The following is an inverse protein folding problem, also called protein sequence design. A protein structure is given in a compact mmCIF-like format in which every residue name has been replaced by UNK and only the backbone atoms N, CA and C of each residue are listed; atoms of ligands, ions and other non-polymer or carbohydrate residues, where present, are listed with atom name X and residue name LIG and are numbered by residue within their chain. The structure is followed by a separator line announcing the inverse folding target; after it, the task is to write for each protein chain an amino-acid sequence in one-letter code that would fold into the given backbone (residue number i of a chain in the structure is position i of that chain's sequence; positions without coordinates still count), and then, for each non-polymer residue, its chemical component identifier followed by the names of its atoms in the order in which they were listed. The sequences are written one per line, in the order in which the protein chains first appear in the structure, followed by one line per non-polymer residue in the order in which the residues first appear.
data_IF_380770270914
#
_entry.id   IF_380770270914
#
_cell.length_a   1.000
_cell.length_b   1.000
_cell.length_c   1.000
_cell.angle_alpha   90.00
_cell.angle_beta   90.00
_cell.angle_gamma   90.00
#
_symmetry.space_group_name_H-M   'P 1'
#
loop_
_entity.id
_entity.type
_entity.pdbx_description
1 polymer ?
#
# COMPACT_ATOMS: atom_id res chain seq x y z
N UNK A 1 -37.48 -5.12 -0.41
CA UNK A 1 -38.28 -3.76 -0.57
C UNK A 1 -37.25 -3.13 -1.30
N UNK A 2 -37.20 -2.96 -2.49
CA UNK A 2 -36.47 -2.36 -3.80
C UNK A 2 -36.61 -0.93 -3.52
N UNK A 3 -35.79 -0.11 -3.19
CA UNK A 3 -35.73 1.50 -2.77
C UNK A 3 -35.96 1.74 -4.61
N UNK A 4 -37.15 2.67 -4.52
CA UNK A 4 -37.42 2.93 -5.72
C UNK A 4 -36.55 4.27 -6.14
N UNK A 5 -35.33 4.51 -6.42
CA UNK A 5 -34.56 5.85 -7.03
C UNK A 5 -35.14 6.81 -7.90
N UNK A 6 -36.02 7.34 -7.31
CA UNK A 6 -36.04 8.98 -8.19
C UNK A 6 -35.40 9.52 -9.12
N UNK A 7 -35.17 9.88 -9.66
CA UNK A 7 -34.42 10.84 -10.65
C UNK A 7 -35.17 11.90 -11.47
N UNK A 8 -34.94 13.26 -11.12
CA UNK A 8 -35.45 14.36 -11.70
C UNK A 8 -35.20 14.28 -13.22
N UNK A 9 -36.25 14.10 -13.80
CA UNK A 9 -36.62 14.12 -15.82
C UNK A 9 -35.75 15.38 -16.12
N UNK A 10 -35.49 16.72 -15.65
CA UNK A 10 -34.97 17.77 -15.13
C UNK A 10 -33.83 18.26 -15.36
N UNK A 11 -33.21 16.82 -14.95
CA UNK A 11 -31.41 16.65 -14.13
C UNK A 11 -30.56 16.83 -15.74
N UNK A 12 -29.63 17.50 -15.11
CA UNK A 12 -28.73 17.65 -16.81
C UNK A 12 -27.52 17.48 -15.77
N UNK A 13 -26.12 16.76 -16.74
CA UNK A 13 -24.95 16.23 -16.25
C UNK A 13 -23.69 17.07 -16.65
N UNK A 14 -22.96 17.17 -15.53
CA UNK A 14 -21.77 18.38 -15.75
C UNK A 14 -20.80 16.88 -15.61
N UNK A 15 -20.25 16.20 -16.94
CA UNK A 15 -19.78 15.02 -16.88
C UNK A 15 -18.84 16.04 -17.84
N UNK A 16 -17.42 15.11 -17.14
CA UNK A 16 -15.75 15.44 -17.14
C UNK A 16 -15.52 15.67 -19.29
N UNK A 17 -14.80 16.86 -19.34
CA UNK A 17 -14.65 16.86 -20.88
C UNK A 17 -13.07 15.61 -21.60
N UNK A 18 -12.56 15.37 -20.45
CA UNK A 18 -11.32 14.48 -20.52
C UNK A 18 -11.72 13.45 -20.44
N UNK A 19 -12.44 12.51 -20.85
CA UNK A 19 -12.84 11.02 -21.28
C UNK A 19 -12.19 10.06 -22.20
N UNK A 20 -11.61 9.25 -22.09
CA UNK A 20 -10.52 8.18 -22.44
C UNK A 20 -11.65 7.30 -23.12
N UNK A 21 -11.90 6.95 -24.32
CA UNK A 21 -12.99 5.71 -24.66
C UNK A 21 -11.71 4.54 -25.54
N UNK A 22 -12.42 3.56 -24.71
CA UNK A 22 -11.24 2.12 -24.73
C UNK A 22 -11.96 1.45 -25.31
N UNK A 23 -12.22 0.43 -26.43
CA UNK A 23 -12.88 -0.82 -26.88
C UNK A 23 -11.94 -2.19 -26.58
N UNK A 24 -12.48 -3.18 -25.80
CA UNK A 24 -11.98 -4.26 -24.95
C UNK A 24 -13.05 -5.48 -24.73
N UNK A 25 -12.79 -6.12 -25.35
CA UNK A 25 -13.78 -7.75 -24.88
C UNK A 25 -15.09 -7.03 -25.55
N UNK A 26 -15.67 -6.76 -26.56
CA UNK A 26 -16.79 -6.31 -27.49
C UNK A 26 -17.19 -5.08 -26.33
N UNK A 27 -17.09 -4.89 -25.51
CA UNK A 27 -17.65 -3.78 -24.39
C UNK A 27 -16.79 -2.41 -24.63
N UNK A 28 -17.07 -1.03 -24.31
CA UNK A 28 -16.34 0.30 -24.29
C UNK A 28 -16.51 1.03 -23.61
N UNK A 29 -15.29 0.81 -22.92
CA UNK A 29 -14.88 1.19 -21.53
C UNK A 29 -14.79 3.12 -21.84
N UNK A 30 -15.78 3.72 -21.18
CA UNK A 30 -15.45 4.88 -20.92
C UNK A 30 -14.84 5.60 -19.41
N UNK A 31 -13.23 6.05 -19.27
CA UNK A 31 -12.50 6.46 -18.07
C UNK A 31 -12.65 7.74 -18.58
N UNK A 32 -13.07 8.33 -17.11
CA UNK A 32 -12.71 9.72 -16.52
C UNK A 32 -10.82 9.43 -15.66
N UNK A 33 -9.67 9.73 -16.28
CA UNK A 33 -8.95 9.75 -15.85
C UNK A 33 -8.12 10.11 -14.64
N UNK A 34 -8.65 11.44 -14.32
CA UNK A 34 -8.25 12.06 -13.57
C UNK A 34 -9.30 12.11 -11.81
N UNK A 35 -10.27 11.51 -12.33
CA UNK A 35 -10.91 11.13 -11.14
C UNK A 35 -11.24 9.43 -10.55
N UNK A 36 -10.54 8.46 -10.82
CA UNK A 36 -10.23 6.78 -11.62
C UNK A 36 -11.70 6.84 -11.08
N UNK A 37 -12.23 6.91 -12.84
CA UNK A 37 -13.69 6.41 -12.18
C UNK A 37 -13.83 6.01 -13.47
N UNK A 38 -14.80 5.03 -13.92
CA UNK A 38 -15.49 4.46 -15.20
C UNK A 38 -16.78 3.69 -15.32
N UNK A 39 -17.22 3.84 -16.85
CA UNK A 39 -18.37 3.30 -17.53
C UNK A 39 -18.06 2.14 -18.07
N UNK A 40 -19.22 1.22 -18.21
CA UNK A 40 -18.91 -0.14 -19.24
C UNK A 40 -20.35 -0.05 -19.66
N UNK A 41 -20.34 0.50 -21.61
CA UNK A 41 -20.75 0.24 -22.34
C UNK A 41 -21.24 -1.01 -23.38
N UNK A 42 -21.89 -1.66 -23.94
CA UNK A 42 -22.17 -2.70 -24.98
C UNK A 42 -22.06 -2.32 -26.16
N UNK A 43 -22.35 -0.69 -26.24
CA UNK A 43 -22.37 -0.34 -27.98
C UNK A 43 -21.70 1.42 -27.78
N UNK A 44 -21.74 1.42 -29.35
CA UNK A 44 -21.46 2.92 -29.55
C UNK A 44 -22.68 3.77 -29.17
N UNK A 45 -23.93 3.28 -29.23
CA UNK A 45 -24.91 4.10 -28.82
C UNK A 45 -25.16 5.21 -27.38
N UNK A 46 -24.51 4.02 -26.77
CA UNK A 46 -24.57 4.67 -25.48
C UNK A 46 -23.17 5.72 -25.32
N UNK A 47 -22.32 5.60 -26.10
CA UNK A 47 -21.61 6.79 -26.36
C UNK A 47 -21.65 8.43 -26.94
N UNK A 48 -22.91 7.59 -28.06
CA UNK A 48 -23.71 8.79 -28.52
C UNK A 48 -24.45 9.83 -27.31
N UNK A 49 -25.45 8.68 -26.56
CA UNK A 49 -25.91 8.92 -25.44
C UNK A 49 -25.24 9.88 -24.69
N UNK A 50 -24.12 9.48 -24.17
CA UNK A 50 -23.05 9.77 -23.39
C UNK A 50 -23.16 11.54 -23.53
N UNK A 51 -22.76 11.72 -24.84
CA UNK A 51 -22.40 12.57 -25.65
C UNK A 51 -23.28 13.86 -25.90
N UNK A 52 -24.43 13.57 -26.01
CA UNK A 52 -25.89 14.43 -25.66
C UNK A 52 -26.08 14.63 -24.41
N UNK A 53 -25.38 13.82 -22.90
CA UNK A 53 -25.87 14.47 -21.78
C UNK A 53 -24.54 15.21 -21.36
N UNK A 54 -23.49 15.43 -22.48
CA UNK A 54 -22.65 16.63 -22.42
C UNK A 54 -22.72 17.68 -23.07
N UNK A 55 -23.84 17.66 -23.92
CA UNK A 55 -24.49 19.06 -24.35
C UNK A 55 -25.69 19.52 -23.91
N UNK A 56 -25.53 19.30 -22.14
CA UNK A 56 -26.14 20.05 -21.31
C UNK A 56 -27.37 19.58 -21.27
N UNK A 57 -28.24 18.48 -22.20
CA UNK A 57 -29.37 17.58 -22.22
C UNK A 57 -29.75 16.79 -21.29
N UNK A 58 -31.19 17.54 -20.33
CA UNK A 58 -31.84 16.87 -19.63
C UNK A 58 -32.09 15.44 -20.17
N UNK A 59 -32.83 14.87 -18.83
CA UNK A 59 -32.78 12.83 -19.40
C UNK A 59 -34.28 13.32 -20.10
N UNK A 60 -35.20 14.12 -19.99
CA UNK A 60 -36.49 13.92 -20.67
C UNK A 60 -36.24 14.25 -22.40
N UNK A 61 -34.98 15.31 -22.52
CA UNK A 61 -34.95 15.55 -23.71
C UNK A 61 -33.72 14.57 -24.39
N UNK A 62 -33.11 13.98 -23.57
CA UNK A 62 -32.49 12.86 -24.25
C UNK A 62 -33.24 11.84 -24.56
N UNK A 63 -34.28 11.78 -23.32
CA UNK A 63 -35.37 10.24 -23.69
C UNK A 63 -35.85 10.78 -25.18
N UNK A 64 -36.86 11.97 -25.48
CA UNK A 64 -37.44 12.81 -26.22
C UNK A 64 -36.48 12.11 -27.89
N UNK A 65 -35.08 12.36 -27.59
CA UNK A 65 -34.07 12.38 -28.79
C UNK A 65 -34.04 10.53 -29.38
N UNK A 66 -34.12 10.37 -28.53
CA UNK A 66 -33.56 8.51 -28.58
C UNK A 66 -34.95 7.80 -28.37
N UNK A 67 -35.76 7.83 -29.10
CA UNK A 67 -37.43 7.10 -28.75
C UNK A 67 -36.80 5.53 -29.21
N UNK A 68 -37.61 4.87 -28.29
CA UNK A 68 -37.02 3.62 -29.17
C UNK A 68 -35.84 2.65 -28.81
N UNK A 69 -35.01 3.27 -28.10
CA UNK A 69 -33.89 3.20 -27.49
C UNK A 69 -33.57 3.57 -25.52
N UNK A 70 -34.90 3.81 -24.96
CA UNK A 70 -34.88 4.14 -23.86
C UNK A 70 -34.08 3.35 -22.75
N UNK A 71 -34.10 1.99 -22.95
CA UNK A 71 -33.53 0.78 -22.17
C UNK A 71 -31.73 1.81 -22.12
N UNK A 72 -31.38 2.31 -23.42
CA UNK A 72 -29.58 2.68 -23.38
C UNK A 72 -29.63 3.55 -22.61
N UNK A 73 -30.47 4.52 -22.51
CA UNK A 73 -30.38 6.00 -21.76
C UNK A 73 -30.60 5.46 -20.11
N UNK A 74 -31.49 4.71 -20.01
CA UNK A 74 -31.45 4.14 -18.65
C UNK A 74 -29.90 3.58 -18.02
N UNK A 75 -29.65 3.20 -18.88
CA UNK A 75 -28.52 2.29 -18.57
C UNK A 75 -27.28 3.61 -18.19
N UNK A 76 -27.13 4.00 -19.00
CA UNK A 76 -26.25 5.82 -19.02
C UNK A 76 -26.45 6.43 -18.23
N UNK A 77 -27.64 6.35 -17.41
CA UNK A 77 -28.06 7.52 -16.44
C UNK A 77 -27.80 6.69 -15.04
N UNK A 78 -28.18 5.16 -15.40
CA UNK A 78 -28.01 4.69 -13.96
C UNK A 78 -26.10 4.60 -13.41
N UNK A 79 -25.32 4.08 -14.65
CA UNK A 79 -24.04 4.24 -14.29
C UNK A 79 -23.84 5.89 -13.75
N UNK A 80 -23.94 6.56 -14.28
CA UNK A 80 -23.85 8.02 -14.11
C UNK A 80 -24.26 8.56 -12.84
N UNK A 81 -25.51 8.12 -12.01
CA UNK A 81 -25.68 8.09 -10.70
C UNK A 81 -25.06 7.72 -9.22
N UNK A 82 -24.92 6.04 -9.99
CA UNK A 82 -24.72 4.57 -9.49
C UNK A 82 -22.89 5.02 -8.70
N UNK A 83 -22.33 5.44 -10.51
CA UNK A 83 -20.72 5.46 -10.19
C UNK A 83 -20.44 7.27 -9.31
N UNK A 84 -21.43 8.03 -9.19
CA UNK A 84 -21.25 9.34 -9.00
C UNK A 84 -20.34 9.77 -10.19
N UNK A 85 -20.75 9.91 -11.16
CA UNK A 85 -19.92 10.31 -12.23
C UNK A 85 -19.32 11.85 -12.22
N UNK A 86 -20.24 12.16 -12.69
CA UNK A 86 -20.62 13.93 -12.55
C UNK A 86 -19.79 14.51 -10.35
N UNK A 87 -20.04 13.90 -9.71
CA UNK A 87 -20.01 14.52 -8.33
C UNK A 87 -18.54 13.83 -7.67
N UNK A 88 -17.61 13.07 -8.28
CA UNK A 88 -16.96 12.63 -7.77
C UNK A 88 -15.63 13.63 -6.88
N UNK A 89 -15.42 13.89 -5.77
CA UNK A 89 -14.34 14.16 -5.66
C UNK A 89 -13.52 13.27 -5.28
N UNK A 90 -12.11 13.75 -5.36
CA UNK A 90 -10.88 12.52 -5.34
C UNK A 90 -10.50 13.15 -4.31
N UNK A 91 -9.43 11.93 -3.26
CA UNK A 91 -8.87 12.09 -2.03
C UNK A 91 -7.47 11.50 -2.78
N UNK A 92 -6.24 12.33 -2.75
CA UNK A 92 -4.93 12.02 -2.64
C UNK A 92 -4.81 10.89 -1.98
N UNK A 93 -3.67 9.67 -2.36
CA UNK A 93 -3.31 8.80 -1.66
C UNK A 93 -2.55 8.68 -0.38
N UNK A 94 -1.65 10.13 -0.82
CA UNK A 94 -0.99 10.21 0.20
C UNK A 94 -1.41 11.50 1.17
N UNK A 95 -2.87 11.63 0.80
CA UNK A 95 -3.58 12.62 1.32
C UNK A 95 -3.75 12.57 3.25
N UNK A 96 -3.48 13.18 4.05
CA UNK A 96 -3.84 13.13 5.29
C UNK A 96 -2.99 11.87 6.36
N UNK A 97 -2.30 11.12 5.35
CA UNK A 97 -1.72 10.27 6.65
C UNK A 97 -0.14 10.88 6.27
N UNK A 98 0.26 10.74 7.28
CA UNK A 98 1.65 10.65 7.87
C UNK A 98 2.38 9.53 8.44
N UNK A 99 3.13 8.91 8.31
CA UNK A 99 3.66 7.66 8.96
C UNK A 99 5.03 8.31 9.25
N UNK A 100 5.78 7.86 10.47
CA UNK A 100 7.19 7.74 10.54
C UNK A 100 7.55 6.61 10.97
N UNK A 101 8.31 5.75 9.59
CA UNK A 101 9.21 4.46 10.08
C UNK A 101 9.99 4.54 10.52
N UNK A 102 10.58 4.49 11.73
CA UNK A 102 11.77 4.25 13.04
C UNK A 102 12.39 3.03 12.82
N UNK A 103 13.47 2.74 12.27
CA UNK A 103 14.55 1.63 12.94
C UNK A 103 15.39 1.99 13.94
N UNK A 104 14.69 1.63 14.98
CA UNK A 104 15.30 1.71 16.37
C UNK A 104 17.00 1.38 16.31
N UNK A 105 17.16 0.61 16.04
CA UNK A 105 18.19 -0.54 16.03
C UNK A 105 18.73 -1.20 15.21
N UNK A 106 19.99 -1.47 14.63
CA UNK A 106 20.29 -2.47 13.69
C UNK A 106 20.01 -3.51 14.49
N UNK A 107 20.39 -3.99 15.55
CA UNK A 107 20.78 -4.85 16.35
C UNK A 107 19.42 -5.92 15.94
N UNK A 108 19.81 -7.10 15.81
CA UNK A 108 18.96 -8.28 15.80
C UNK A 108 19.36 -9.47 16.10
N UNK A 109 18.54 -10.19 17.26
CA UNK A 109 18.83 -11.58 17.66
C UNK A 109 18.35 -12.52 16.62
N UNK A 110 18.22 -12.57 15.65
CA UNK A 110 18.15 -13.45 14.27
C UNK A 110 19.07 -13.14 13.47
N UNK A 111 19.41 -13.87 11.97
CA UNK A 111 20.41 -13.51 10.87
C UNK A 111 19.48 -13.74 9.97
N UNK A 112 18.38 -13.42 9.67
CA UNK A 112 17.39 -14.23 8.37
C UNK A 112 18.28 -14.29 7.21
N UNK A 113 17.97 -15.39 5.95
CA UNK A 113 18.44 -14.70 4.82
C UNK A 113 18.11 -13.64 3.79
N UNK A 114 16.97 -13.47 4.09
CA UNK A 114 16.32 -12.53 3.46
C UNK A 114 16.16 -10.76 4.43
N UNK A 115 17.07 -11.00 4.84
CA UNK A 115 16.82 -9.31 5.53
C UNK A 115 17.37 -8.05 4.62
N UNK A 116 16.85 -7.83 3.99
CA UNK A 116 17.03 -6.43 3.09
C UNK A 116 17.87 -5.21 4.40
N UNK A 117 17.59 -5.30 5.30
CA UNK A 117 18.96 -4.56 6.05
C UNK A 117 20.13 -4.73 6.86
N UNK A 118 20.17 -6.35 6.12
CA UNK A 118 21.37 -7.00 6.72
C UNK A 118 21.45 -7.26 8.21
N UNK A 119 21.01 -7.06 9.17
CA UNK A 119 20.45 -6.32 10.94
C UNK A 119 21.06 -7.46 11.53
N UNK A 120 21.50 -7.35 12.24
CA UNK A 120 21.94 -8.43 13.76
C UNK A 120 23.18 -8.06 14.79
N UNK A 121 24.25 -6.83 13.87
CA UNK A 121 25.28 -6.06 14.97
C UNK A 121 24.47 -4.68 14.91
N UNK A 122 24.50 -3.95 16.08
CA UNK A 122 24.07 -2.66 16.23
C UNK A 122 24.90 -1.69 15.58
N UNK A 123 24.60 -0.60 14.76
CA UNK A 123 25.56 0.18 14.28
C UNK A 123 26.30 1.20 16.41
N UNK A 124 27.38 1.25 15.01
CA UNK A 124 28.42 2.46 16.10
C UNK A 124 28.13 3.12 16.46
N UNK A 125 26.98 4.17 15.95
CA UNK A 125 26.76 5.61 15.61
C UNK A 125 24.98 5.63 16.06
N UNK A 126 24.02 4.60 16.42
CA UNK A 126 22.77 4.35 16.78
C UNK A 126 22.62 5.75 17.59
N UNK A 127 21.01 6.12 17.67
CA UNK A 127 20.54 7.64 18.04
C UNK A 127 20.58 7.14 19.77
N UNK A 128 20.68 7.91 20.50
CA UNK A 128 20.74 8.01 21.80
C UNK A 128 18.44 8.24 21.84
N UNK A 129 18.49 7.66 23.07
CA UNK A 129 17.24 7.64 23.21
C UNK A 129 16.38 8.98 23.73
N UNK A 130 17.30 10.02 23.59
CA UNK A 130 17.00 11.58 23.51
C UNK A 130 16.63 12.15 22.34
N UNK A 131 17.76 11.72 21.24
CA UNK A 131 17.62 11.92 19.95
C UNK A 131 16.07 11.60 19.18
N UNK A 132 15.91 10.18 19.93
CA UNK A 132 14.56 9.59 19.55
C UNK A 132 13.21 10.23 19.67
N UNK A 133 13.28 10.79 21.10
CA UNK A 133 12.17 11.28 21.71
C UNK A 133 11.81 13.10 21.06
N UNK A 134 13.03 13.43 20.60
CA UNK A 134 13.27 14.73 20.26
C UNK A 134 12.64 14.77 18.41
N UNK A 135 13.09 13.52 17.64
CA UNK A 135 12.19 12.90 16.79
C UNK A 135 10.86 13.33 16.82
N UNK A 136 10.42 12.13 18.00
CA UNK A 136 9.03 11.98 18.17
C UNK A 136 8.39 13.35 18.73
N UNK A 137 8.83 14.25 19.16
CA UNK A 137 8.20 15.47 19.44
C UNK A 137 8.22 16.07 18.07
N UNK A 138 9.16 16.45 17.09
CA UNK A 138 8.84 17.14 16.36
C UNK A 138 8.26 16.60 15.11
N UNK A 139 8.47 15.31 14.80
CA UNK A 139 7.42 14.63 13.69
C UNK A 139 5.78 14.88 14.61
N UNK A 140 5.44 14.77 15.86
CA UNK A 140 3.88 15.43 16.10
C UNK A 140 3.47 16.31 16.20
N UNK A 141 4.71 17.69 16.42
CA UNK A 141 4.12 18.83 15.88
C UNK A 141 3.99 19.20 14.52
N UNK A 142 4.41 18.21 13.70
CA UNK A 142 3.73 18.87 12.51
C UNK A 142 2.64 17.87 11.90
N UNK A 143 1.87 17.16 13.01
CA UNK A 143 0.79 16.32 12.41
C UNK A 143 0.89 14.99 12.27
N UNK A 144 2.08 14.32 12.68
CA UNK A 144 2.32 12.75 12.34
C UNK A 144 1.51 12.41 13.50
N UNK A 145 0.51 11.19 12.84
CA UNK A 145 -0.27 10.64 13.44
C UNK A 145 -0.06 9.07 13.78
N UNK A 146 0.85 8.62 13.22
CA UNK A 146 1.33 7.33 13.32
C UNK A 146 2.85 7.06 13.11
N UNK A 147 3.53 6.05 14.20
CA UNK A 147 5.07 5.54 14.17
C UNK A 147 4.87 3.96 14.07
N UNK A 148 5.67 3.65 13.29
CA UNK A 148 5.89 2.03 12.81
C UNK A 148 7.51 1.75 13.40
N UNK A 149 7.58 1.82 14.74
CA UNK A 149 9.11 0.67 15.31
C UNK A 149 9.11 -0.61 14.40
N UNK A 150 10.75 0.03 13.87
CA UNK A 150 11.17 -1.47 13.32
C UNK A 150 12.64 -1.15 13.23
N UNK A 151 13.50 -1.71 12.97
CA UNK A 151 15.13 -2.25 12.99
C UNK A 151 15.50 -3.57 12.60
N UNK A 152 16.50 -4.06 13.10
CA UNK A 152 16.66 -5.40 13.25
C UNK A 152 15.73 -5.91 14.31
N UNK A 153 15.62 -5.90 15.56
CA UNK A 153 14.45 -6.04 16.48
C UNK A 153 14.46 -5.24 17.33
N UNK A 154 13.12 -4.58 17.45
CA UNK A 154 13.02 -3.54 18.55
C UNK A 154 13.27 -4.10 19.80
N UNK A 155 12.72 -5.07 20.29
CA UNK A 155 13.23 -5.19 21.76
C UNK A 155 14.44 -5.65 22.10
N UNK A 156 15.38 -5.57 20.92
CA UNK A 156 16.57 -5.44 21.12
C UNK A 156 17.40 -4.15 21.77
N UNK A 157 16.47 -2.73 21.52
CA UNK A 157 16.95 -1.28 22.45
C UNK A 157 16.36 -1.44 23.48
N UNK A 158 17.96 -1.08 24.33
CA UNK A 158 17.19 -0.56 25.48
C UNK A 158 16.06 -0.38 25.83
N UNK A 159 15.82 0.57 25.73
CA UNK A 159 14.56 1.76 25.86
C UNK A 159 13.31 1.79 25.47
N UNK A 160 12.94 0.50 24.27
CA UNK A 160 11.98 0.30 24.25
C UNK A 160 10.74 0.62 24.73
N UNK A 161 11.31 0.41 26.05
CA UNK A 161 9.57 0.46 26.85
C UNK A 161 9.39 1.97 26.84
N UNK A 162 10.20 2.89 27.42
CA UNK A 162 9.89 4.26 27.33
C UNK A 162 9.66 5.07 25.79
N UNK A 163 10.21 4.54 24.45
CA UNK A 163 10.12 4.96 23.54
C UNK A 163 8.50 4.51 23.12
N UNK A 164 7.76 3.41 23.62
CA UNK A 164 6.62 2.89 23.14
C UNK A 164 5.36 4.07 23.35
N UNK A 165 5.79 4.24 24.96
CA UNK A 165 5.14 4.96 25.64
C UNK A 165 5.24 6.46 25.68
N UNK A 166 6.50 7.02 25.20
CA UNK A 166 6.47 8.88 24.94
C UNK A 166 5.81 8.87 23.33
N UNK A 167 5.66 7.83 22.78
CA UNK A 167 4.98 7.47 21.29
C UNK A 167 3.67 7.96 21.24
N UNK A 168 3.05 6.86 22.50
CA UNK A 168 1.69 7.03 22.52
C UNK A 168 1.26 8.38 23.30
N UNK A 169 1.75 8.96 24.48
CA UNK A 169 2.04 9.95 24.83
C UNK A 169 1.60 11.44 24.47
N UNK A 170 2.38 10.90 23.34
CA UNK A 170 2.29 11.94 22.36
C UNK A 170 1.16 11.92 20.77
N UNK A 171 0.27 11.50 21.29
CA UNK A 171 -1.01 10.56 19.87
C UNK A 171 -0.65 10.43 19.06
N UNK A 172 0.25 9.04 19.14
CA UNK A 172 0.98 8.77 17.55
C UNK A 172 0.12 7.47 17.77
N UNK A 173 -0.22 6.98 16.95
CA UNK A 173 -0.70 5.49 16.85
C UNK A 173 0.39 4.55 16.78
N UNK A 174 0.72 3.87 17.86
CA UNK A 174 1.93 3.00 17.72
C UNK A 174 1.78 1.75 16.89
N UNK A 175 2.98 1.18 16.40
CA UNK A 175 2.96 -0.21 15.45
C UNK A 175 4.09 -0.48 15.62
N UNK A 176 4.07 -2.01 15.87
CA UNK A 176 5.47 -2.15 16.37
C UNK A 176 5.63 -3.65 15.01
N UNK A 177 6.89 -3.79 14.39
CA UNK A 177 7.15 -4.92 13.71
C UNK A 177 8.53 -5.91 14.18
N UNK A 178 8.43 -7.15 15.03
CA UNK A 178 8.82 -7.69 15.74
C UNK A 178 8.58 -9.57 15.04
N UNK A 179 9.97 -9.75 15.59
CA UNK A 179 10.24 -11.38 14.77
C UNK A 179 9.22 -11.84 16.19
N UNK A 180 8.82 -11.31 17.31
CA UNK A 180 8.10 -11.88 18.31
C UNK A 180 8.44 -13.11 19.43
N UNK A 181 9.93 -13.01 19.40
CA UNK A 181 10.66 -13.57 20.08
C UNK A 181 11.29 -13.73 21.44
N UNK A 182 11.27 -12.29 21.84
CA UNK A 182 11.99 -11.99 22.99
C UNK A 182 10.61 -11.27 23.77
N UNK A 183 9.87 -11.42 23.54
CA UNK A 183 8.40 -10.77 24.52
C UNK A 183 7.93 -11.83 25.24
N UNK A 184 7.94 -11.03 26.63
CA UNK A 184 7.56 -12.40 27.63
C UNK A 184 5.99 -11.78 27.78
N UNK A 185 4.93 -12.63 28.32
CA UNK A 185 3.66 -12.36 28.28
C UNK A 185 3.68 -11.29 29.46
N UNK A 186 4.64 -11.11 30.59
CA UNK A 186 4.04 -9.72 31.51
C UNK A 186 4.20 -8.34 30.60
N UNK A 187 5.38 -8.46 29.45
CA UNK A 187 5.81 -7.48 28.45
C UNK A 187 4.30 -6.90 28.25
N UNK A 188 4.15 -8.44 27.16
CA UNK A 188 2.85 -7.79 26.35
C UNK A 188 1.79 -7.40 27.57
N UNK A 189 1.78 -8.21 28.23
CA UNK A 189 0.03 -7.53 29.25
C UNK A 189 0.79 -5.64 29.63
N UNK A 190 1.78 -5.48 30.32
CA UNK A 190 1.88 -4.18 30.88
C UNK A 190 2.10 -3.08 29.43
N UNK A 191 2.21 -3.54 28.44
CA UNK A 191 2.97 -2.42 27.51
C UNK A 191 1.42 -2.39 25.56
N UNK A 192 0.75 -3.51 25.91
CA UNK A 192 -0.34 -3.53 24.73
C UNK A 192 -1.31 -2.53 24.95
N UNK A 193 -1.57 -2.20 25.54
CA UNK A 193 -2.75 -0.87 26.00
C UNK A 193 -2.20 0.16 25.45
N UNK A 194 -0.57 0.73 25.17
CA UNK A 194 0.01 1.60 24.54
C UNK A 194 0.39 1.11 22.98
N UNK A 195 -0.11 -0.05 22.29
CA UNK A 195 0.17 -0.42 21.25
C UNK A 195 -1.25 -0.87 20.16
N UNK A 196 -1.36 0.17 19.29
CA UNK A 196 -2.28 0.45 18.31
C UNK A 196 -2.47 -1.03 17.71
N UNK A 197 -1.20 -1.51 16.92
CA UNK A 197 -1.42 -2.91 15.87
C UNK A 197 0.44 -3.46 16.22
N UNK A 198 0.48 -4.83 16.13
CA UNK A 198 2.08 -5.33 15.96
C UNK A 198 2.18 -6.44 14.69
N UNK A 199 2.89 -6.71 13.79
CA UNK A 199 3.09 -7.62 13.01
C UNK A 199 4.33 -8.46 13.33
N UNK A 200 3.93 -9.40 13.37
CA UNK A 200 4.83 -10.53 13.88
C UNK A 200 5.37 -11.29 12.50
N UNK A 201 6.81 -11.27 12.27
CA UNK A 201 7.06 -12.02 11.33
C UNK A 201 7.35 -13.55 12.10
N UNK A 202 6.29 -14.43 10.73
CA UNK A 202 6.29 -16.32 10.60
C UNK A 202 6.21 -16.41 9.11
N UNK A 203 7.72 -17.34 9.15
CA UNK A 203 7.81 -17.63 7.81
C UNK A 203 7.56 -18.59 7.01
N UNK A 204 7.76 -20.01 7.90
CA UNK A 204 6.93 -21.23 7.68
C UNK A 204 5.20 -21.83 8.13
N UNK A 205 5.25 -22.35 8.17
CA UNK A 205 3.70 -23.23 8.39
C UNK A 205 3.92 -24.32 9.23
N UNK A 206 5.78 -24.42 9.65
CA UNK A 206 6.05 -25.03 10.65
C UNK A 206 6.99 -25.23 11.29
N UNK A 207 7.22 -25.57 12.57
CA UNK A 207 9.09 -25.20 13.04
C UNK A 207 10.05 -25.60 11.79
N UNK A 208 10.08 -26.84 11.27
CA UNK A 208 11.24 -26.98 10.05
C UNK A 208 11.35 -26.11 9.09
N UNK A 209 10.39 -24.96 8.50
CA UNK A 209 9.91 -24.49 7.39
C UNK A 209 10.19 -22.99 8.24
N UNK A 210 10.17 -22.71 9.34
CA UNK A 210 10.22 -21.46 9.75
C UNK A 210 11.81 -21.44 10.09
N UNK A 211 12.52 -22.56 10.68
CA UNK A 211 13.59 -22.36 10.92
C UNK A 211 14.83 -22.67 10.27
N UNK A 212 14.20 -23.01 8.94
CA UNK A 212 15.16 -22.66 7.72
C UNK A 212 15.50 -21.23 6.86
N UNK A 213 14.33 -20.49 7.96
CA UNK A 213 14.48 -18.69 7.30
C UNK A 213 15.02 -17.87 8.73
N UNK A 214 14.00 -17.99 9.83
CA UNK A 214 14.55 -18.11 11.20
C UNK A 214 15.07 -18.57 11.92
N UNK A 215 15.33 -19.47 11.81
CA UNK A 215 16.53 -20.11 12.66
C UNK A 215 16.02 -20.99 13.94
N UNK A 216 16.22 -22.43 14.73
CA UNK A 216 15.32 -23.02 15.21
C UNK A 216 14.64 -22.31 16.59
N UNK A 217 13.31 -23.34 16.76
CA UNK A 217 12.98 -22.82 17.89
C UNK A 217 12.53 -21.32 18.48
N UNK A 218 12.37 -20.38 17.20
CA UNK A 218 11.78 -19.40 16.68
C UNK A 218 10.19 -19.54 16.52
N UNK A 219 9.58 -20.28 15.74
CA UNK A 219 8.19 -20.42 15.33
C UNK A 219 7.08 -20.29 16.38
N UNK A 220 7.23 -21.29 17.07
CA UNK A 220 6.32 -21.14 18.55
C UNK A 220 6.11 -19.98 19.16
N UNK A 221 7.42 -19.54 19.53
CA UNK A 221 7.12 -18.01 20.09
C UNK A 221 6.86 -17.15 19.69
N UNK A 222 6.98 -17.08 18.48
CA UNK A 222 6.29 -16.05 17.81
C UNK A 222 4.75 -15.92 17.55
N UNK A 223 4.14 -17.50 17.14
CA UNK A 223 2.61 -17.94 17.70
C UNK A 223 2.15 -17.70 18.58
N UNK A 224 3.08 -17.89 19.96
CA UNK A 224 3.11 -17.52 21.23
C UNK A 224 1.82 -15.93 21.63
N UNK A 225 3.58 -15.49 20.95
CA UNK A 225 3.49 -13.76 21.10
C UNK A 225 2.03 -13.32 20.31
N UNK A 226 1.82 -13.68 19.33
CA UNK A 226 0.68 -13.74 18.43
C UNK A 226 -0.47 -13.87 19.23
N UNK A 227 -0.63 -14.74 20.00
CA UNK A 227 -1.25 -15.41 20.71
C UNK A 227 -1.94 -14.10 21.69
N UNK A 228 -0.93 -14.07 22.24
CA UNK A 228 -0.84 -12.72 23.56
C UNK A 228 -1.59 -11.70 23.27
N UNK A 229 -0.54 -11.17 22.23
CA UNK A 229 -1.15 -9.63 21.54
C UNK A 229 -3.15 -9.41 21.23
N UNK A 230 -3.14 -10.95 21.00
CA UNK A 230 -5.04 -11.14 20.15
C UNK A 230 -5.54 -11.54 21.49
N UNK A 231 -4.90 -11.66 22.86
CA UNK A 231 -6.08 -11.62 24.09
C UNK A 231 -5.62 -10.45 24.55
N UNK A 232 -4.74 -10.00 24.41
CA UNK A 232 -5.57 -7.98 24.89
C UNK A 232 -5.75 -7.24 23.83
N UNK A 233 -5.97 -7.75 22.95
CA UNK A 233 -7.13 -7.25 22.40
C UNK A 233 -6.23 -5.79 20.97
N UNK A 234 -4.77 -6.19 20.93
CA UNK A 234 -3.97 -5.70 20.38
C UNK A 234 -4.71 -6.20 18.38
N UNK A 235 -4.66 -5.00 17.36
CA UNK A 235 -4.39 -5.17 16.22
C UNK A 235 -3.38 -6.23 15.60
N UNK A 236 -3.23 -7.38 15.05
CA UNK A 236 -2.36 -8.19 14.98
C UNK A 236 -2.37 -8.53 13.75
N UNK A 237 -0.96 -8.70 13.15
CA UNK A 237 -0.94 -9.18 11.56
C UNK A 237 0.15 -10.10 11.76
N UNK A 238 0.16 -11.07 10.63
CA UNK A 238 1.52 -11.73 10.53
C UNK A 238 2.19 -11.72 9.38
N UNK A 239 3.39 -11.19 9.31
CA UNK A 239 4.13 -11.42 7.96
C UNK A 239 4.88 -12.52 7.55
N UNK A 240 4.53 -13.01 6.51
CA UNK A 240 5.11 -14.32 5.62
C UNK A 240 5.89 -13.57 4.44
N UNK A 241 7.43 -14.23 4.40
CA UNK A 241 7.95 -13.88 3.40
C UNK A 241 8.88 -15.27 2.78
N UNK A 242 7.95 -16.04 2.71
CA UNK A 242 8.79 -17.71 2.22
C UNK A 242 9.66 -17.45 1.02
N UNK A 243 11.05 -18.03 1.34
CA UNK A 243 11.56 -18.06 0.12
C UNK A 243 10.71 -18.45 -0.98
N UNK A 244 11.62 -18.47 -2.55
CA UNK A 244 11.32 -18.98 -3.25
C UNK A 244 11.10 -20.62 -2.86
N UNK A 245 11.75 -21.55 -2.77
CA UNK A 245 11.48 -22.85 -2.90
C UNK A 245 10.50 -23.32 -2.26
N UNK A 246 10.96 -22.80 -0.77
CA UNK A 246 9.45 -23.05 0.08
C UNK A 246 8.09 -23.07 -0.19
N UNK A 247 8.06 -21.64 -0.99
CA UNK A 247 6.83 -21.41 -1.56
C UNK A 247 6.44 -22.21 -2.70
N UNK A 248 7.04 -22.07 -3.83
CA UNK A 248 7.11 -22.95 -5.09
C UNK A 248 6.83 -24.75 -4.62
N UNK A 249 7.14 -25.44 -3.77
CA UNK A 249 6.94 -26.45 -3.21
C UNK A 249 6.05 -27.05 -2.06
N UNK A 250 5.34 -25.53 -1.21
CA UNK A 250 4.32 -25.74 -0.68
C UNK A 250 3.30 -24.40 -0.15
N UNK A 251 2.70 -24.14 -1.60
CA UNK A 251 1.62 -23.07 -1.93
C UNK A 251 0.62 -23.49 -1.07
N UNK A 252 0.03 -24.84 -1.03
CA UNK A 252 -1.10 -25.44 -0.35
C UNK A 252 -0.93 -25.05 1.26
N UNK A 253 0.11 -25.22 1.74
CA UNK A 253 0.62 -25.56 3.35
C UNK A 253 0.68 -23.99 3.38
N UNK A 254 1.05 -23.34 2.86
CA UNK A 254 1.14 -21.78 3.26
C UNK A 254 -0.03 -21.02 3.30
N UNK A 255 -1.41 -21.47 2.27
CA UNK A 255 -2.64 -21.02 2.34
C UNK A 255 -2.88 -21.66 3.23
N UNK A 256 -2.83 -23.15 3.91
CA UNK A 256 -4.03 -23.31 4.91
C UNK A 256 -3.38 -23.19 6.26
N UNK A 257 -2.20 -22.51 6.24
CA UNK A 257 -1.46 -22.02 7.31
C UNK A 257 -2.16 -20.63 8.05
N UNK A 258 -2.33 -20.05 6.52
CA UNK A 258 -3.09 -18.30 6.69
C UNK A 258 -4.45 -18.63 7.20
N UNK A 259 -4.97 -19.33 6.47
CA UNK A 259 -6.48 -19.79 6.79
C UNK A 259 -6.97 -20.18 8.30
N UNK A 260 -5.62 -20.89 8.87
CA UNK A 260 -6.10 -21.29 9.98
C UNK A 260 -5.95 -20.55 11.53
N UNK A 261 -4.89 -19.69 10.90
CA UNK A 261 -4.18 -18.43 11.77
C UNK A 261 -5.46 -17.07 11.57
N UNK A 262 -6.63 -17.07 10.54
CA UNK A 262 -7.37 -16.59 10.24
C UNK A 262 -8.63 -16.69 10.95
N UNK A 263 -8.99 -17.98 10.76
CA UNK A 263 -10.11 -19.03 11.43
C UNK A 263 -10.13 -18.81 12.94
N UNK A 264 -8.54 -19.18 13.58
CA UNK A 264 -8.63 -18.97 15.18
C UNK A 264 -8.27 -18.18 15.51
N UNK A 265 -8.52 -16.88 15.12
CA UNK A 265 -8.56 -15.27 15.29
C UNK A 265 -9.66 -14.40 15.25
N UNK A 266 -10.70 -15.24 14.34
CA UNK A 266 -11.73 -14.67 13.87
C UNK A 266 -12.65 -13.94 14.94
N UNK A 267 -13.26 -12.74 15.30
CA UNK A 267 -14.02 -12.04 15.90
C UNK A 267 -13.43 -11.55 17.18
N UNK A 268 -12.24 -11.79 17.37
CA UNK A 268 -11.34 -11.35 18.08
C UNK A 268 -10.86 -10.04 18.20
N UNK A 269 -9.94 -9.84 17.47
CA UNK A 269 -9.51 -8.37 16.89
C UNK A 269 -9.52 -8.24 15.40
N UNK A 270 -8.83 -7.16 15.11
CA UNK A 270 -8.42 -7.27 13.64
C UNK A 270 -7.07 -8.22 13.39
N UNK A 271 -7.80 -9.06 12.72
CA UNK A 271 -6.00 -9.64 11.99
C UNK A 271 -6.26 -10.22 10.80
N UNK A 272 -4.82 -9.74 10.60
CA UNK A 272 -4.49 -10.24 9.07
C UNK A 272 -2.69 -10.79 8.69
N UNK A 273 -3.25 -12.00 7.64
CA UNK A 273 -2.16 -12.87 7.80
C UNK A 273 -1.62 -11.60 5.57
N UNK A 274 -0.33 -11.27 5.76
CA UNK A 274 0.06 -10.45 4.55
C UNK A 274 1.47 -11.42 4.10
N UNK A 275 1.49 -11.69 2.85
CA UNK A 275 2.29 -12.15 2.11
C UNK A 275 3.45 -11.37 1.60
N UNK A 276 4.65 -10.81 1.57
CA UNK A 276 5.62 -10.31 0.76
C UNK A 276 5.32 -10.55 -1.08
N UNK A 277 4.95 -9.85 -1.54
CA UNK A 277 4.61 -10.12 -2.87
C UNK A 277 5.81 -10.09 -3.92
N UNK A 278 7.03 -9.73 -3.21
CA UNK A 278 8.02 -9.70 -3.96
C UNK A 278 9.13 -10.07 -3.46
N UNK A 279 10.91 -10.52 -3.66
CA UNK A 279 11.92 -10.47 -2.59
C UNK A 279 13.01 -9.36 -2.83
N UNK A 280 13.52 -8.79 -1.67
CA UNK A 280 14.32 -7.76 -1.74
C UNK A 280 15.39 -8.04 -1.66
N UNK A 281 16.87 -7.68 -2.35
CA UNK A 281 17.82 -7.93 -1.70
C UNK A 281 18.14 -7.68 -0.24
N UNK A 282 18.46 -8.82 0.20
CA UNK A 282 19.46 -9.19 1.41
C UNK A 282 20.37 -10.16 1.79
N UNK A 283 20.61 -10.13 3.02
CA UNK A 283 22.22 -10.94 3.35
C UNK A 283 22.23 -12.13 2.53
N UNK A 284 21.81 -13.18 1.93
CA UNK A 284 21.82 -14.26 1.46
C UNK A 284 20.95 -14.41 0.23
N UNK A 285 20.31 -13.61 -0.06
CA UNK A 285 19.00 -13.52 -1.13
C UNK A 285 19.33 -12.00 -2.29
N UNK A 286 19.78 -12.60 -3.68
CA UNK A 286 19.47 -11.44 -4.51
C UNK A 286 19.31 -11.70 -5.53
N UNK A 287 17.53 -11.79 -5.40
CA UNK A 287 16.53 -12.18 -6.79
C UNK A 287 17.26 -11.07 -8.41
N UNK A 288 17.32 -12.52 -9.20
CA UNK A 288 17.21 -11.55 -10.42
C UNK A 288 15.60 -11.18 -10.82
N UNK A 289 15.13 -9.75 -11.65
CA UNK A 289 13.62 -9.63 -12.27
C UNK A 289 13.06 -10.90 -12.25
N UNK A 290 13.78 -11.69 -13.35
CA UNK A 290 12.79 -12.96 -13.94
C UNK A 290 12.29 -14.13 -13.04
N UNK A 291 13.34 -13.81 -11.59
CA UNK A 291 12.93 -14.83 -10.40
C UNK A 291 11.89 -13.97 -9.76
N UNK A 292 12.01 -12.63 -9.31
CA UNK A 292 11.14 -12.02 -8.89
C UNK A 292 9.58 -11.96 -9.70
N UNK A 293 9.47 -12.45 -11.28
CA UNK A 293 8.57 -12.03 -11.75
C UNK A 293 7.74 -13.76 -11.28
N UNK A 294 8.43 -14.79 -11.35
CA UNK A 294 8.17 -16.12 -10.85
C UNK A 294 7.59 -15.91 -9.82
N UNK A 295 8.18 -15.03 -8.81
CA UNK A 295 7.85 -15.64 -7.51
C UNK A 295 6.47 -14.65 -7.22
N UNK A 296 6.27 -14.05 -7.86
CA UNK A 296 4.94 -12.66 -7.84
C UNK A 296 4.01 -13.38 -8.31
N UNK A 297 4.06 -14.35 -9.27
CA UNK A 297 2.88 -15.06 -10.08
C UNK A 297 2.81 -16.29 -8.96
N UNK A 298 3.86 -16.91 -8.29
CA UNK A 298 3.51 -17.84 -6.76
C UNK A 298 2.88 -17.15 -6.24
N UNK A 299 2.68 -16.21 -5.65
CA UNK A 299 1.98 -15.51 -4.56
C UNK A 299 0.52 -14.96 -5.23
N UNK A 300 0.65 -14.81 -6.57
CA UNK A 300 -0.78 -14.99 -7.06
C UNK A 300 -1.57 -15.89 -6.91
N UNK A 301 -0.69 -17.19 -7.22
CA UNK A 301 -1.68 -18.53 -6.59
C UNK A 301 -2.03 -18.94 -5.37
N UNK A 302 -0.90 -18.52 -4.93
CA UNK A 302 -1.10 -18.53 -3.13
C UNK A 302 -2.72 -17.63 -2.83
N UNK A 303 -2.57 -16.48 -3.21
CA UNK A 303 -3.61 -15.69 -2.22
C UNK A 303 -4.88 -15.82 -3.50
N UNK A 304 -5.27 -16.29 -4.56
CA UNK A 304 -6.16 -17.24 -4.96
C UNK A 304 -7.07 -18.23 -4.30
N UNK A 305 -5.60 -19.02 -3.73
CA UNK A 305 -6.52 -19.89 -2.79
C UNK A 305 -6.77 -19.49 -1.51
N UNK A 306 -6.18 -18.46 -1.24
CA UNK A 306 -6.71 -17.93 0.36
C UNK A 306 -8.06 -17.10 0.00
N UNK A 307 -8.15 -16.47 -0.86
CA UNK A 307 -9.25 -15.55 -1.00
C UNK A 307 -10.31 -15.93 -2.22
N UNK A 308 -9.94 -17.21 -3.03
CA UNK A 308 -10.97 -17.53 -4.00
C UNK A 308 -10.43 -16.73 -5.53
N UNK A 309 -10.51 -16.86 -6.63
CA UNK A 309 -10.29 -16.80 -7.92
C UNK A 309 -10.78 -15.07 -8.32
N UNK A 310 -11.78 -14.50 -7.45
CA UNK A 310 -12.21 -13.51 -7.69
C UNK A 310 -11.53 -12.39 -6.42
N UNK A 311 -10.11 -12.87 -5.91
CA UNK A 311 -9.31 -11.91 -5.17
C UNK A 311 -8.83 -11.10 -5.78
N UNK A 312 -8.65 -10.80 -7.00
CA UNK A 312 -7.98 -9.28 -8.11
C UNK A 312 -9.21 -8.92 -8.09
N UNK A 313 -10.10 -8.93 -8.27
CA UNK A 313 -11.15 -8.37 -8.47
C UNK A 313 -11.92 -7.55 -6.89
N UNK A 314 -12.06 -7.78 -6.04
CA UNK A 314 -12.00 -7.94 -4.44
C UNK A 314 -11.10 -6.87 -4.27
N UNK A 315 -9.67 -6.89 -4.78
CA UNK A 315 -8.57 -6.30 -4.01
C UNK A 315 -8.65 -4.66 -5.04
N UNK A 316 -8.80 -4.94 -6.61
CA UNK A 316 -9.44 -3.67 -6.89
C UNK A 316 -10.47 -2.84 -6.61
N UNK A 317 -11.51 -3.69 -6.23
CA UNK A 317 -12.90 -2.84 -5.97
C UNK A 317 -12.82 -2.25 -4.76
N UNK A 318 -11.62 -2.82 -3.52
CA UNK A 318 -11.59 -2.09 -2.21
C UNK A 318 -10.48 -0.65 -2.57
N UNK A 319 -9.62 -0.88 -3.63
CA UNK A 319 -8.89 0.49 -3.95
C UNK A 319 -9.50 1.14 -4.52
N UNK A 320 -10.42 1.43 -5.18
CA UNK A 320 -11.04 2.55 -5.10
C UNK A 320 -12.44 2.84 -4.40
N UNK A 321 -12.38 1.95 -3.44
CA UNK A 321 -13.75 2.59 -2.62
C UNK A 321 -13.32 3.83 -1.62
N UNK A 322 -13.80 4.76 -1.46
CA UNK A 322 -13.74 5.59 -0.26
C UNK A 322 -13.28 6.88 -1.28
N UNK A 323 -13.23 6.56 -2.41
CA UNK A 323 -12.88 8.01 -3.48
C UNK A 323 -11.48 8.64 -3.72
N UNK A 324 -10.51 7.75 -2.57
CA UNK A 324 -9.03 7.65 -2.71
C UNK A 324 -8.36 7.36 -4.51
N UNK A 325 -7.85 8.35 -4.85
CA UNK A 325 -6.99 7.82 -6.11
C UNK A 325 -5.38 7.80 -6.18
N UNK A 326 -4.96 6.67 -6.84
CA UNK A 326 -3.45 6.41 -6.65
C UNK A 326 -2.41 7.42 -7.38
N UNK A 327 -2.38 8.13 -7.03
CA UNK A 327 -1.31 9.54 -7.84
C UNK A 327 -0.01 9.57 -7.11
N UNK A 328 0.20 8.78 -6.15
CA UNK A 328 1.48 8.44 -5.13
C UNK A 328 1.44 6.99 -4.81
N UNK A 329 2.70 6.32 -5.14
CA UNK A 329 3.14 5.03 -3.82
C UNK A 329 3.44 5.31 -1.96
N UNK A 330 2.88 7.01 -2.01
CA UNK A 330 3.38 6.54 -0.58
C UNK A 330 5.08 7.34 -0.23
N UNK A 331 5.70 7.31 -1.51
CA UNK A 331 6.71 7.99 -1.39
C UNK A 331 6.43 9.62 -1.24
N UNK A 332 7.43 10.08 -0.03
CA UNK A 332 7.31 11.47 0.35
C UNK A 332 7.14 10.89 2.31
N UNK A 333 7.07 9.76 2.87
CA UNK A 333 6.70 9.48 3.87
C UNK A 333 7.92 9.21 5.03
N UNK A 334 7.96 9.87 5.90
CA UNK A 334 9.59 9.89 6.80
C UNK A 334 9.92 8.22 7.19
N UNK A 335 10.71 8.20 6.86
CA UNK A 335 11.85 6.85 7.52
C UNK A 335 13.28 7.19 7.80
N UNK A 336 13.16 7.00 9.24
CA UNK A 336 14.73 7.66 10.08
C UNK A 336 15.15 6.06 10.26
N UNK A 337 16.41 5.51 10.04
CA UNK A 337 17.20 4.60 10.25
C UNK A 337 17.71 4.58 11.86
N UNK A 338 19.04 3.88 12.41
CA UNK A 338 19.37 3.93 13.22
C UNK A 338 20.23 4.86 13.86
N UNK A 339 20.95 5.23 12.66
CA UNK A 339 22.32 6.07 12.53
C UNK A 339 21.41 7.76 12.16
N UNK A 340 20.43 7.93 12.07
CA UNK A 340 19.86 9.05 11.78
C UNK A 340 19.32 9.46 10.32
N UNK A 341 20.01 8.79 9.92
CA UNK A 341 19.75 8.86 8.08
C UNK A 341 18.46 8.69 7.86
N UNK A 342 17.94 9.50 6.93
CA UNK A 342 16.44 9.77 6.28
C UNK A 342 15.86 9.58 4.95
N UNK A 343 15.38 8.94 4.88
CA UNK A 343 14.37 8.39 4.13
C UNK A 343 13.55 8.91 3.50
N UNK A 344 12.70 8.84 2.15
CA UNK A 344 11.14 9.09 1.83
C UNK A 344 10.27 7.79 1.59
N UNK A 345 11.06 6.88 1.87
CA UNK A 345 10.25 5.38 1.70
C UNK A 345 10.78 4.39 2.89
N UNK A 346 10.04 3.47 3.32
CA UNK A 346 10.37 2.24 4.41
C UNK A 346 11.64 1.33 3.36
N UNK A 347 11.32 1.39 2.43
CA UNK A 347 12.17 0.25 1.56
C UNK A 347 13.36 1.01 1.04
N UNK A 348 14.59 1.23 1.77
CA UNK A 348 15.70 1.87 2.44
C UNK A 348 16.84 1.56 1.09
N UNK A 349 16.76 0.13 1.01
CA UNK A 349 17.87 -0.60 0.47
C UNK A 349 17.74 0.53 -0.73
N UNK A 350 19.49 0.61 -1.42
CA UNK A 350 19.46 1.09 -2.45
C UNK A 350 19.32 2.67 -2.83
N UNK A 351 18.66 2.94 -1.05
CA UNK A 351 18.38 4.32 -1.85
C UNK A 351 19.87 5.13 -1.07
N UNK A 352 19.83 6.80 -1.40
CA UNK A 352 20.51 7.56 -0.70
C UNK A 352 19.93 7.93 0.44
N UNK A 353 20.87 8.45 1.13
CA UNK A 353 20.30 9.65 2.76
C UNK A 353 19.85 10.69 2.05
N UNK A 354 18.57 11.28 2.18
CA UNK A 354 17.88 12.89 1.90
C UNK A 354 18.26 13.55 2.46
N UNK A 355 19.21 12.95 4.45
CA UNK A 355 19.61 14.25 5.53
C UNK A 355 19.96 13.08 6.31
N UNK A 356 20.13 13.74 7.58
CA UNK A 356 20.48 13.11 8.86
C UNK A 356 19.71 13.72 10.25
N UNK A 357 19.17 13.28 10.88
CA UNK A 357 17.95 13.95 12.00
C UNK A 357 19.00 14.35 13.10
N UNK A 358 20.32 14.01 13.30
CA UNK A 358 22.05 14.54 13.89
C UNK A 358 22.43 15.77 13.18
N UNK A 359 22.43 16.26 12.32
CA UNK A 359 22.84 17.42 11.37
C UNK A 359 22.24 18.26 10.22
N UNK A 360 20.90 17.68 10.40
CA UNK A 360 19.53 18.60 9.13
C UNK A 360 18.90 18.95 10.05
N UNK A 361 18.14 20.19 9.96
CA UNK A 361 17.07 20.88 10.92
C UNK A 361 15.79 20.63 10.17
N UNK A 362 14.71 19.63 11.69
CA UNK A 362 14.13 18.83 10.98
C UNK A 362 13.10 19.70 10.12
N UNK A 363 13.05 21.05 10.18
CA UNK A 363 11.86 21.80 9.47
C UNK A 363 12.32 21.66 7.89
N UNK A 364 14.21 21.49 7.44
CA UNK A 364 14.41 21.14 6.00
C UNK A 364 13.80 20.00 5.52
N UNK A 365 13.89 18.84 6.66
CA UNK A 365 13.95 17.44 6.34
C UNK A 365 12.04 17.43 5.84
N UNK A 366 11.27 18.16 6.43
CA UNK A 366 9.75 18.41 6.12
C UNK A 366 9.29 18.90 4.70
N UNK A 367 10.75 19.93 4.56
CA UNK A 367 9.97 20.70 3.38
C UNK A 367 11.12 19.77 1.92
N UNK A 368 11.95 18.78 2.22
CA UNK A 368 12.72 17.87 1.24
C UNK A 368 11.54 16.85 1.20
N UNK A 369 10.66 15.93 1.85
CA UNK A 369 9.72 15.26 2.28
C UNK A 369 8.67 15.86 0.99
N UNK A 370 7.71 17.29 1.35
CA UNK A 370 6.96 17.43 0.55
C UNK A 370 7.43 18.13 -0.93
N UNK A 371 8.76 17.98 -0.98
CA UNK A 371 9.08 18.21 -2.54
C UNK A 371 9.14 16.84 -3.02
N UNK A 372 9.63 15.94 -2.54
CA UNK A 372 9.57 14.44 -2.79
C UNK A 372 8.29 13.91 -3.51
N UNK A 373 7.22 14.51 -2.29
CA UNK A 373 5.97 13.81 -2.44
C UNK A 373 5.29 14.42 -4.21
N UNK A 374 5.75 15.46 -3.86
CA UNK A 374 4.88 16.81 -5.21
C UNK A 374 6.15 15.88 -6.85
N UNK A 375 7.39 16.07 -6.63
CA UNK A 375 8.08 15.18 -7.05
C UNK A 375 7.38 13.85 -7.96
N UNK A 376 7.36 12.33 -6.63
CA UNK A 376 7.15 11.88 -7.55
C UNK A 376 5.33 11.51 -7.45
N UNK A 377 5.08 12.38 -7.66
CA UNK A 377 3.24 12.20 -7.99
C UNK A 377 3.22 11.67 -9.77
N UNK A 378 2.35 10.78 -10.18
CA UNK A 378 2.05 10.48 -11.28
C UNK A 378 2.23 11.59 -12.46
N UNK A 379 1.21 12.20 -12.00
CA UNK A 379 0.76 13.37 -13.32
C UNK A 379 2.45 14.00 -13.55
N UNK A 380 3.75 13.84 -12.95
CA UNK A 380 4.66 13.99 -13.81
C UNK A 380 5.34 13.48 -14.47
N UNK A 381 5.04 11.53 -14.41
CA UNK A 381 5.79 10.64 -14.87
C UNK A 381 5.68 10.39 -16.07
N UNK A 382 6.39 10.19 -16.74
CA UNK A 382 6.36 9.83 -18.52
C UNK A 382 6.06 7.99 -18.36
N UNK A 383 5.31 7.05 -19.01
CA UNK A 383 4.54 7.74 -19.61
C UNK A 383 2.68 7.95 -19.16
N UNK A 384 3.05 7.85 -17.56
CA UNK A 384 1.85 7.67 -17.21
C UNK A 384 1.13 8.99 -16.95
N UNK A 385 1.78 10.20 -16.58
CA UNK A 385 0.69 11.41 -17.06
C UNK A 385 -0.11 11.60 -17.86
N UNK A 386 0.06 10.77 -19.46
CA UNK A 386 -1.04 11.13 -20.52
C UNK A 386 -1.56 9.53 -20.44
N UNK A 387 -1.64 8.97 -19.48
CA UNK A 387 -2.05 7.31 -19.70
C UNK A 387 -3.78 7.41 -19.03
N UNK A 388 -4.66 6.88 -19.70
CA UNK A 388 -5.89 6.93 -18.84
C UNK A 388 -6.25 6.03 -18.07
N UNK A 389 -5.09 5.24 -17.74
CA UNK A 389 -5.30 4.81 -16.46
C UNK A 389 -4.32 5.31 -15.20
N UNK A 390 -3.91 6.41 -15.06
CA UNK A 390 -2.69 7.22 -14.56
C UNK A 390 -3.24 6.89 -12.99
N UNK A 391 -4.38 7.00 -12.52
CA UNK A 391 -4.93 7.30 -11.18
C UNK A 391 -5.67 6.01 -10.80
N UNK A 392 -5.96 4.68 -11.51
CA UNK A 392 -6.30 3.48 -11.38
C UNK A 392 -4.90 2.36 -11.50
N UNK A 393 -3.98 2.29 -12.21
CA UNK A 393 -2.85 1.77 -11.74
C UNK A 393 -2.29 2.09 -11.13
N UNK A 394 -1.79 3.64 -10.92
CA UNK A 394 -1.49 4.43 -9.87
C UNK A 394 0.07 4.36 -10.09
N UNK A 395 1.17 3.92 -11.22
CA UNK A 395 2.35 4.33 -11.34
C UNK A 395 3.21 2.75 -11.26
N UNK A 396 2.98 2.06 -10.23
CA UNK A 396 4.16 1.19 -9.13
C UNK A 396 4.57 2.02 -8.51
N UNK A 397 5.56 1.10 -8.10
CA UNK A 397 6.73 1.33 -7.24
C UNK A 397 7.29 2.55 -7.35
N UNK A 398 8.06 3.26 -7.29
CA UNK A 398 8.71 4.68 -7.71
C UNK A 398 10.05 4.18 -7.63
N UNK A 399 10.19 3.55 -6.71
CA UNK A 399 11.69 2.93 -6.70
C UNK A 399 12.38 1.95 -7.70
N UNK A 400 11.37 0.96 -7.90
CA UNK A 400 11.16 -0.22 -9.11
C UNK A 400 11.04 0.74 -10.65
N UNK A 401 10.17 1.45 -10.80
CA UNK A 401 9.96 2.07 -11.77
C UNK A 401 10.76 3.48 -12.21
N UNK A 402 11.15 4.09 -11.33
CA UNK A 402 12.11 5.41 -11.53
C UNK A 402 12.99 5.41 -10.72
N UNK A 403 14.03 4.62 -10.39
CA UNK A 403 15.21 4.80 -9.67
C UNK A 403 16.55 6.15 -10.09
N UNK A 404 16.30 6.38 -11.26
CA UNK A 404 16.49 7.79 -10.63
C UNK A 404 16.64 9.05 -10.70
N UNK A 405 14.92 9.08 -10.11
CA UNK A 405 13.90 10.21 -9.36
C UNK A 405 14.32 10.26 -8.05
N UNK A 406 14.14 9.01 -7.56
CA UNK A 406 13.73 8.72 -6.04
C UNK A 406 15.25 8.13 -5.56
N UNK A 407 16.18 7.73 -6.01
CA UNK A 407 17.71 7.82 -5.46
C UNK A 407 18.90 9.42 -5.60
N UNK A 408 17.94 10.24 -4.70
CA UNK A 408 18.22 11.51 -4.95
C UNK A 408 18.52 12.59 -3.43
N UNK A 409 19.32 13.06 -3.06
CA UNK A 409 19.18 13.91 -1.63
C UNK A 409 18.40 15.33 -1.97
N UNK A 410 17.83 15.71 -3.11
CA UNK A 410 17.34 16.97 -3.31
C UNK A 410 16.57 16.64 -4.60
N UNK A 411 14.29 17.35 -3.95
CA UNK A 411 13.33 17.00 -5.39
C UNK A 411 13.38 18.39 -6.31
N UNK A 412 14.60 19.58 -5.43
CA UNK A 412 13.52 20.63 -6.61
C UNK A 412 14.44 20.35 -8.34
N UNK A 413 13.61 21.79 -9.00
CA UNK A 413 14.46 21.78 -9.99
C UNK A 413 14.46 20.61 -11.23
N UNK A 414 13.63 19.72 -10.66
CA UNK A 414 13.76 18.22 -11.46
C UNK A 414 12.96 18.42 -12.89
N UNK A 415 14.26 18.59 -14.21
CA UNK A 415 14.00 18.34 -15.23
C UNK A 415 13.58 16.63 -15.54
N UNK A 416 12.37 17.14 -15.48
CA UNK A 416 11.11 15.33 -15.94
C UNK A 416 11.57 14.64 -17.24
N UNK A 417 12.28 15.19 -18.28
CA UNK A 417 12.78 14.82 -19.73
C UNK A 417 13.80 14.18 -19.31
N UNK A 418 14.64 14.17 -18.73
CA UNK A 418 15.66 13.55 -18.54
C UNK A 418 15.47 11.98 -17.64
N UNK A 419 14.48 12.33 -16.96
CA UNK A 419 13.80 10.90 -15.93
C UNK A 419 13.37 9.67 -17.09
N UNK A 420 13.84 8.21 -17.09
CA UNK A 420 13.31 7.10 -18.46
C UNK A 420 12.37 6.98 -17.36
N UNK A 421 11.75 6.79 -18.87
CA UNK A 421 9.72 6.49 -18.42
C UNK A 421 9.96 5.17 -18.38
N UNK A 422 8.62 4.76 -17.08
CA UNK A 422 8.38 3.45 -16.84
C UNK A 422 8.23 2.52 -18.02
N UNK A 423 8.80 1.23 -18.32
CA UNK A 423 8.41 0.36 -19.50
C UNK A 423 6.98 -0.08 -18.93
N UNK A 424 5.65 0.22 -20.04
CA UNK A 424 4.50 -0.22 -19.78
C UNK A 424 3.98 -0.67 -21.24
N UNK A 425 3.49 -1.90 -20.80
CA UNK A 425 3.23 -2.90 -22.18
C UNK A 425 1.13 -3.47 -22.18
N UNK A 426 1.41 -3.70 -23.41
CA UNK A 426 -0.75 -3.70 -23.49
C UNK A 426 -1.23 -4.56 -22.51
N UNK A 427 -0.87 -5.32 -22.39
CA UNK A 427 -0.85 -6.85 -21.55
C UNK A 427 -1.38 -6.41 -20.12
N UNK A 428 -0.30 -5.52 -19.41
CA UNK A 428 -0.56 -4.75 -18.17
C UNK A 428 -1.79 -4.10 -18.14
N UNK A 429 -1.96 -3.33 -19.44
CA UNK A 429 -3.22 -2.31 -19.40
C UNK A 429 -4.66 -3.16 -19.39
N UNK A 430 -4.61 -4.16 -20.16
CA UNK A 430 -5.85 -5.22 -20.22
C UNK A 430 -6.44 -6.06 -18.99
N UNK A 431 -5.08 -5.85 -18.44
CA UNK A 431 -5.52 -6.81 -16.72
C UNK A 431 -6.39 -5.75 -16.08
N UNK A 432 -6.02 -4.23 -16.08
CA UNK A 432 -7.14 -3.54 -15.76
C UNK A 432 -8.17 -3.23 -16.13
N UNK A 433 -8.47 -2.99 -17.98
CA UNK A 433 -9.44 -3.19 -18.84
C UNK A 433 -10.63 -4.06 -18.22
N UNK A 434 -9.81 -5.77 -17.99
CA UNK A 434 -11.03 -6.92 -17.46
C UNK A 434 -11.28 -6.59 -16.16
N UNK A 435 -10.50 -5.90 -15.43
CA UNK A 435 -11.28 -5.97 -14.23
C UNK A 435 -12.01 -4.76 -13.82
N UNK A 436 -12.13 -3.75 -14.67
CA UNK A 436 -13.00 -2.73 -15.10
C UNK A 436 -14.84 -3.53 -15.27
N UNK A 437 -14.36 -4.22 -16.96
CA UNK A 437 -15.49 -5.29 -17.10
C UNK A 437 -16.18 -6.00 -16.13
N UNK A 438 -15.43 -6.41 -15.36
CA UNK A 438 -16.00 -7.83 -13.85
C UNK A 438 -16.13 -6.47 -12.86
N UNK A 439 -16.06 -5.51 -12.31
CA UNK A 439 -16.34 -4.61 -11.27
C UNK A 439 -18.11 -4.45 -11.97
#
# INVERSE_FOLDING_TARGET
MVMEYFIDPQKKYVIPDDLSIVRFENKLLVISPNTANWMVFPSELHIDILKAFQQEKSIEETLSHYIGDEDAVQEVVTQLEAKRFCTKHVISATEGIRTLHLYLTNKCNLTCPHCYMFAGKAMDNELSTQEIFKLIEDYASIGGNQITLSGGEPCMHKDINDIIKFAYDHNLKVRILSNGTLMTDKWIEDYSKYIDSIQISVDGFSEETNSAIRGRGNFEKSLHAIDQFVLHGVNTSVAVTPSFNLLKNNINQYANFAISLKSKYTGKTNFLVKFSEGLLEGRDVCPSKSLNDEYYNLMMLLNKKLHGDHYELLSFIRAYSNDVIMDNCMFGVFSVTSNGDVYFCARITGLQACGNIKTTPFDEIVQLSKEAEKATCIDNLKPCKECNLKYICGGGCRIDEWPSLVNRTSFADINYDTIEPRSCNQNYKNKFYKLMIDK
#
